data_IF_711735663609
#
_entry.id   IF_711735663609
#
_cell.length_a   1.000
_cell.length_b   1.000
_cell.length_c   1.000
_cell.angle_alpha   90.00
_cell.angle_beta   90.00
_cell.angle_gamma   90.00
#
_symmetry.space_group_name_H-M   'P 1'
#
loop_
_entity.id
_entity.type
_entity.pdbx_description
1 polymer ?
#
# COMPACT_ATOMS: atom_id res chain seq x y z
N UNK A 1 70.72 -57.72 17.72
CA UNK A 1 70.64 -56.28 17.80
C UNK A 1 69.58 -55.68 16.50
N UNK A 2 68.34 -56.01 17.22
CA UNK A 2 67.09 -55.36 16.30
C UNK A 2 66.31 -54.08 16.56
N UNK A 3 66.76 -53.00 15.34
CA UNK A 3 66.11 -51.92 15.87
C UNK A 3 64.87 -51.66 14.97
N UNK A 4 63.58 -51.43 15.88
CA UNK A 4 62.42 -50.70 15.32
C UNK A 4 61.82 -49.62 14.89
N UNK A 5 61.50 -49.38 13.50
CA UNK A 5 61.50 -47.91 13.37
C UNK A 5 59.80 -47.84 13.67
N UNK A 6 59.83 -46.18 14.59
CA UNK A 6 58.81 -45.49 14.96
C UNK A 6 57.88 -45.28 13.83
N UNK A 7 56.79 -45.61 14.15
CA UNK A 7 55.73 -44.89 12.95
C UNK A 7 55.08 -43.40 13.38
N UNK A 8 55.75 -42.35 12.68
CA UNK A 8 55.69 -41.03 12.10
C UNK A 8 53.82 -40.77 12.11
N UNK A 9 53.13 -39.95 13.08
CA UNK A 9 51.63 -40.00 13.30
C UNK A 9 51.86 -38.47 12.01
N UNK A 10 50.87 -38.40 11.11
CA UNK A 10 50.41 -37.68 10.30
C UNK A 10 49.01 -36.73 11.02
N UNK A 11 49.36 -35.87 10.99
CA UNK A 11 48.60 -34.39 11.41
C UNK A 11 47.88 -34.30 10.34
N UNK A 12 46.58 -34.43 10.66
CA UNK A 12 45.26 -33.92 8.86
C UNK A 12 45.15 -32.60 9.72
N UNK A 13 45.70 -31.87 9.09
CA UNK A 13 44.16 -30.28 9.07
C UNK A 13 43.20 -30.01 8.16
N UNK A 14 41.92 -30.34 9.27
CA UNK A 14 40.61 -30.26 8.30
C UNK A 14 40.19 -28.86 8.35
N UNK A 15 40.56 -28.08 7.18
CA UNK A 15 40.48 -27.10 6.40
C UNK A 15 38.86 -27.11 6.37
N UNK A 16 37.91 -26.03 7.42
CA UNK A 16 36.74 -25.59 6.86
C UNK A 16 36.42 -24.88 6.27
N UNK A 17 35.70 -24.67 5.43
CA UNK A 17 35.48 -23.84 4.43
C UNK A 17 34.35 -23.47 4.51
N UNK A 18 33.99 -22.40 5.48
CA UNK A 18 32.66 -21.53 5.59
C UNK A 18 31.82 -20.65 3.96
N UNK A 19 31.60 -21.08 3.55
CA UNK A 19 30.48 -20.40 2.76
C UNK A 19 29.18 -19.87 3.65
N UNK A 20 30.17 -18.71 2.95
CA UNK A 20 29.40 -17.45 3.63
C UNK A 20 27.83 -17.16 2.34
N UNK A 21 27.17 -18.27 2.82
CA UNK A 21 25.69 -17.50 2.07
C UNK A 21 25.20 -16.08 1.64
N UNK A 22 25.44 -15.57 0.57
CA UNK A 22 25.12 -14.30 0.62
C UNK A 22 23.86 -14.55 0.29
N UNK A 23 22.73 -13.90 1.26
CA UNK A 23 21.40 -13.59 0.99
C UNK A 23 21.01 -12.48 -0.35
N UNK A 24 21.10 -13.02 -1.47
CA UNK A 24 20.71 -11.80 -2.38
C UNK A 24 19.25 -11.72 -2.17
N UNK A 25 19.40 -10.62 -1.70
CA UNK A 25 17.71 -9.96 -1.74
C UNK A 25 17.47 -9.46 -3.06
N UNK A 26 16.52 -10.34 -3.61
CA UNK A 26 15.76 -10.21 -4.51
C UNK A 26 15.11 -8.78 -4.98
N UNK A 27 15.43 -7.74 -5.80
CA UNK A 27 14.89 -6.22 -6.26
C UNK A 27 13.65 -6.26 -5.95
N UNK A 28 13.09 -5.44 -5.34
CA UNK A 28 11.45 -5.42 -5.20
C UNK A 28 10.75 -5.09 -6.28
N UNK A 29 9.97 -5.82 -7.04
CA UNK A 29 9.47 -5.57 -8.66
C UNK A 29 8.88 -4.30 -8.54
N UNK A 30 9.16 -3.80 -9.15
CA UNK A 30 8.75 -2.04 -9.53
C UNK A 30 6.96 -2.26 -9.43
N UNK A 31 6.06 -1.34 -9.11
CA UNK A 31 4.86 -1.71 -9.51
C UNK A 31 4.81 -1.66 -11.13
N UNK A 32 4.04 -2.70 -11.44
CA UNK A 32 3.53 -2.72 -12.69
C UNK A 32 2.35 -2.18 -13.08
N UNK A 33 2.10 -1.42 -13.78
CA UNK A 33 0.80 -1.21 -14.06
C UNK A 33 -0.32 -2.54 -15.17
N UNK A 34 0.84 -2.81 -16.05
CA UNK A 34 0.29 -3.73 -16.85
C UNK A 34 -1.02 -4.57 -17.05
N UNK A 35 -1.31 -5.44 -15.82
CA UNK A 35 -2.11 -6.07 -15.27
C UNK A 35 -3.52 -5.66 -15.17
N UNK A 36 -3.59 -3.78 -14.37
CA UNK A 36 -4.62 -3.36 -14.11
C UNK A 36 -5.63 -3.11 -14.93
N UNK A 37 -6.68 -2.80 -14.61
CA UNK A 37 -7.73 -2.55 -15.85
C UNK A 37 -7.25 -1.03 -16.59
N UNK A 38 -7.55 -0.85 -17.41
CA UNK A 38 -7.32 -0.03 -18.47
C UNK A 38 -7.70 1.63 -17.99
N UNK A 39 -8.39 2.12 -17.10
CA UNK A 39 -9.60 2.97 -16.79
C UNK A 39 -8.35 3.87 -15.44
N UNK A 40 -7.84 2.77 -15.04
CA UNK A 40 -6.72 3.38 -13.79
C UNK A 40 -5.55 2.68 -13.59
N UNK A 41 -5.05 2.60 -15.35
CA UNK A 41 -3.64 3.13 -15.34
C UNK A 41 -3.12 4.55 -15.33
N UNK A 42 -1.67 4.99 -15.23
CA UNK A 42 -1.68 6.38 -15.07
C UNK A 42 -1.43 6.62 -16.63
N UNK A 43 -1.57 7.56 -16.88
CA UNK A 43 -1.07 7.98 -18.38
C UNK A 43 0.62 7.69 -18.63
N UNK A 44 0.99 7.58 -20.02
CA UNK A 44 2.71 7.88 -20.28
C UNK A 44 3.23 9.01 -20.23
N UNK A 45 4.16 8.79 -19.90
CA UNK A 45 5.21 10.02 -19.84
C UNK A 45 5.33 10.49 -17.76
N UNK A 46 5.20 8.71 -16.80
CA UNK A 46 5.09 9.27 -15.73
C UNK A 46 5.56 7.93 -14.81
N UNK A 47 6.92 8.32 -13.92
CA UNK A 47 7.26 6.90 -13.13
C UNK A 47 7.08 7.07 -11.60
N UNK A 48 6.83 5.90 -11.36
CA UNK A 48 6.76 5.72 -10.04
C UNK A 48 7.91 6.42 -9.10
N UNK A 49 7.64 7.56 -8.04
CA UNK A 49 8.02 8.21 -7.53
C UNK A 49 8.41 7.96 -5.67
N UNK A 50 6.79 7.35 -5.49
CA UNK A 50 6.79 6.34 -4.31
C UNK A 50 5.93 5.39 -4.25
N UNK A 51 6.17 4.26 -3.39
CA UNK A 51 5.07 3.38 -3.29
C UNK A 51 4.63 3.21 -1.47
N UNK A 52 3.46 3.14 -1.00
CA UNK A 52 3.39 2.58 0.26
C UNK A 52 2.53 1.55 0.23
N UNK A 53 2.06 0.80 1.58
CA UNK A 53 1.08 0.05 1.96
C UNK A 53 0.44 0.73 2.87
N UNK A 54 -1.06 0.81 2.41
CA UNK A 54 -1.79 1.78 3.53
C UNK A 54 -2.85 0.73 4.59
N UNK A 55 -2.83 0.17 5.47
CA UNK A 55 -3.30 -0.19 6.63
C UNK A 55 -3.86 0.56 7.35
N UNK A 56 -5.03 0.38 7.32
CA UNK A 56 -6.29 0.76 8.64
C UNK A 56 -7.68 0.74 8.22
N UNK A 57 -8.22 1.24 8.39
CA UNK A 57 -9.93 1.32 8.81
C UNK A 57 -11.14 2.58 7.39
N UNK A 58 -12.47 2.18 6.49
CA UNK A 58 -12.71 2.72 6.06
C UNK A 58 -13.69 2.60 7.25
N UNK A 59 -14.52 4.31 7.67
CA UNK A 59 -15.60 4.71 8.12
C UNK A 59 -17.13 4.53 7.04
N UNK A 60 -17.92 3.76 7.73
CA UNK A 60 -19.17 4.38 6.65
C UNK A 60 -20.17 4.35 7.93
N UNK A 61 -21.30 5.58 7.46
CA UNK A 61 -21.95 5.89 8.10
C UNK A 61 -23.18 5.54 7.82
N UNK A 62 -24.29 5.48 8.54
CA UNK A 62 -25.81 4.98 8.00
C UNK A 62 -26.45 6.37 7.81
N UNK A 63 -26.97 6.81 6.54
CA UNK A 63 -27.43 8.09 6.00
C UNK A 63 -28.95 7.89 5.62
N UNK A 64 -30.00 8.19 5.42
CA UNK A 64 -31.13 8.53 4.98
C UNK A 64 -30.94 8.13 3.32
N UNK A 65 -31.13 7.56 2.57
CA UNK A 65 -30.98 7.48 1.09
C UNK A 65 -31.45 8.96 0.59
N UNK A 66 -30.92 9.58 -1.06
CA UNK A 66 -30.96 10.47 -1.48
C UNK A 66 -32.96 10.49 -1.95
N UNK A 67 -33.09 9.35 -2.62
CA UNK A 67 -34.31 8.95 -2.97
C UNK A 67 -35.45 8.34 -2.44
N UNK A 68 -35.03 7.99 -1.26
CA UNK A 68 -35.94 7.30 -0.57
C UNK A 68 -35.80 7.94 1.26
N UNK A 69 -36.07 8.68 1.78
CA UNK A 69 -35.66 9.25 2.82
C UNK A 69 -36.28 8.44 4.30
N UNK A 70 -37.16 7.52 3.75
CA UNK A 70 -37.38 6.86 4.98
C UNK A 70 -36.86 5.63 4.95
N UNK A 71 -36.00 5.28 3.80
CA UNK A 71 -35.06 4.22 3.79
C UNK A 71 -33.38 4.19 4.64
N UNK A 72 -32.46 3.61 4.78
CA UNK A 72 -31.13 4.17 5.14
C UNK A 72 -29.92 3.12 4.38
N UNK A 73 -28.77 3.60 4.29
CA UNK A 73 -28.14 2.85 4.01
C UNK A 73 -26.57 3.19 4.39
N UNK A 74 -25.80 2.59 4.13
CA UNK A 74 -24.27 2.80 4.66
C UNK A 74 -23.64 3.61 2.99
N UNK A 75 -23.37 5.01 3.79
CA UNK A 75 -22.63 5.83 3.05
C UNK A 75 -21.17 6.08 3.59
N UNK A 76 -20.09 6.13 2.81
CA UNK A 76 -18.59 6.18 2.48
C UNK A 76 -18.59 7.40 3.57
N UNK A 77 -17.55 7.61 4.78
CA UNK A 77 -17.85 8.13 5.61
C UNK A 77 -15.95 9.03 5.55
N UNK A 78 -14.84 8.24 5.69
CA UNK A 78 -13.72 8.64 4.95
C UNK A 78 -12.71 7.90 5.35
N UNK A 79 -11.16 7.37 5.31
CA UNK A 79 -10.64 6.40 5.40
C UNK A 79 -9.49 7.08 6.78
N UNK A 80 -9.24 6.25 7.50
CA UNK A 80 -8.13 6.69 8.27
C UNK A 80 -6.87 5.40 8.51
N UNK A 81 -5.98 5.60 8.02
CA UNK A 81 -4.52 4.76 7.43
C UNK A 81 -3.42 5.03 7.68
N UNK A 82 -2.51 4.25 8.63
CA UNK A 82 -0.90 4.16 8.11
C UNK A 82 -0.57 4.08 6.62
N UNK A 83 0.19 4.66 6.30
CA UNK A 83 0.91 4.52 4.40
C UNK A 83 2.64 3.98 5.20
N UNK A 84 3.10 2.55 5.03
CA UNK A 84 4.34 1.80 5.59
C UNK A 84 5.13 2.04 4.24
N UNK A 85 6.01 1.88 4.04
CA UNK A 85 7.33 1.56 3.29
C UNK A 85 7.18 -0.18 2.97
N UNK A 86 7.56 -1.02 2.28
CA UNK A 86 7.67 -2.44 2.04
C UNK A 86 8.52 -2.75 3.37
N UNK A 87 9.06 -2.37 4.10
CA UNK A 87 10.00 -2.89 5.36
C UNK A 87 8.75 -2.58 6.14
N UNK A 88 7.73 -2.15 6.54
CA UNK A 88 7.12 -2.05 7.83
C UNK A 88 7.39 -1.08 8.51
N UNK A 89 7.91 0.09 8.12
CA UNK A 89 8.24 1.26 8.66
C UNK A 89 7.09 2.49 8.73
N UNK A 90 6.59 3.09 9.57
CA UNK A 90 5.69 4.12 8.78
C UNK A 90 6.09 4.99 8.62
N UNK A 91 5.55 5.80 7.32
CA UNK A 91 6.25 6.82 6.28
C UNK A 91 5.02 7.86 6.11
N UNK A 92 4.10 7.34 6.74
CA UNK A 92 2.87 8.36 6.56
C UNK A 92 1.43 8.10 6.98
N UNK A 93 0.49 8.66 6.77
CA UNK A 93 -0.82 9.01 6.62
C UNK A 93 -2.00 8.83 5.24
N UNK A 94 -2.83 8.29 5.36
CA UNK A 94 -4.01 8.69 5.09
C UNK A 94 -4.91 8.72 6.05
N UNK A 95 -6.02 9.64 5.10
CA UNK A 95 -6.80 10.49 6.20
C UNK A 95 -7.91 11.18 5.08
N UNK A 96 -9.59 11.57 5.72
CA UNK A 96 -10.06 11.89 5.09
C UNK A 96 -11.47 12.30 5.71
N UNK A 97 -12.66 12.65 4.91
CA UNK A 97 -13.05 14.08 3.75
C UNK A 97 -12.07 15.52 4.15
N UNK A 98 -11.28 16.08 3.32
CA UNK A 98 -11.02 15.13 1.97
C UNK A 98 -10.26 14.08 1.78
N UNK A 99 -9.97 13.00 1.03
CA UNK A 99 -8.69 12.63 0.72
C UNK A 99 -7.51 12.86 0.61
N UNK A 100 -6.44 12.95 1.91
CA UNK A 100 -5.08 13.76 2.05
C UNK A 100 -4.30 12.59 2.57
N UNK A 101 -3.51 12.95 1.82
CA UNK A 101 -1.95 11.55 2.19
C UNK A 101 -1.45 12.77 2.61
N UNK A 102 -0.75 12.39 3.64
CA UNK A 102 0.69 12.97 4.61
C UNK A 102 1.55 12.05 4.67
N UNK A 103 2.99 12.64 4.22
CA UNK A 103 4.59 11.96 4.50
C UNK A 103 4.86 12.17 5.80
N UNK A 104 5.61 11.47 6.18
CA UNK A 104 6.46 11.71 7.66
C UNK A 104 7.06 12.60 7.53
N UNK A 105 7.72 13.02 6.55
CA UNK A 105 8.66 14.67 6.21
C UNK A 105 7.56 15.94 6.53
N UNK A 106 6.07 16.13 6.08
CA UNK A 106 5.38 17.20 6.71
C UNK A 106 4.55 17.33 5.04
N UNK A 107 4.76 17.37 4.08
CA UNK A 107 4.62 17.20 2.78
C UNK A 107 3.44 16.70 2.61
N UNK A 108 2.19 16.89 2.16
CA UNK A 108 0.45 16.50 1.82
C UNK A 108 0.17 17.02 0.80
N UNK A 109 -0.89 16.17 -0.14
CA UNK A 109 -1.53 16.69 -0.91
C UNK A 109 -2.91 15.78 -0.25
N UNK A 110 -3.81 16.38 -1.54
CA UNK A 110 -5.24 16.41 -2.10
C UNK A 110 -5.00 15.71 -2.89
N UNK A 111 -6.42 15.12 -3.90
CA UNK A 111 -6.86 14.39 -4.98
C UNK A 111 -8.13 14.25 -5.68
N UNK A 112 -8.16 14.46 -6.31
CA UNK A 112 -9.35 14.35 -7.08
C UNK A 112 -9.95 12.61 -7.80
N UNK A 113 -10.79 11.78 -7.53
CA UNK A 113 -10.81 10.67 -7.99
C UNK A 113 -10.91 10.89 -9.64
N UNK A 114 -10.39 10.36 -10.57
CA UNK A 114 -10.20 9.82 -12.47
C UNK A 114 -11.08 9.14 -12.78
N UNK A 115 -10.88 7.35 -12.45
CA UNK A 115 -11.57 6.39 -11.98
C UNK A 115 -11.29 5.63 -11.20
N UNK A 116 -12.06 4.28 -11.34
CA UNK A 116 -12.29 3.03 -10.44
C UNK A 116 -12.55 2.35 -10.99
N UNK A 117 -12.00 0.84 -11.24
CA UNK A 117 -12.29 -0.46 -11.81
C UNK A 117 -12.54 -0.98 -10.47
N UNK A 118 -13.51 -2.29 -10.53
CA UNK A 118 -13.43 -3.24 -9.81
C UNK A 118 -11.92 -4.24 -9.50
N UNK A 119 -12.21 -4.33 -8.02
CA UNK A 119 -10.65 -4.99 -7.75
C UNK A 119 -10.99 -6.49 -7.29
N UNK A 120 -12.15 -7.28 -7.00
CA UNK A 120 -12.46 -8.61 -6.88
C UNK A 120 -13.88 -8.34 -5.57
N UNK A 121 -14.35 -9.39 -5.12
CA UNK A 121 -15.47 -9.39 -4.16
C UNK A 121 -14.72 -8.97 -2.98
N UNK A 122 -15.86 -8.34 -2.30
CA UNK A 122 -15.30 -7.96 -0.58
C UNK A 122 -13.91 -6.38 -0.86
N UNK A 123 -13.56 -6.08 -1.95
CA UNK A 123 -12.46 -5.34 -1.67
C UNK A 123 -13.07 -3.75 -2.70
N UNK A 124 -12.41 -3.10 -1.54
CA UNK A 124 -12.29 -1.74 -2.59
C UNK A 124 -12.17 -1.79 -3.53
N UNK A 125 -12.55 -1.00 -4.78
CA UNK A 125 -11.92 -0.99 -5.97
C UNK A 125 -10.68 -0.42 -5.63
N UNK A 126 -9.93 -0.72 -7.33
CA UNK A 126 -8.89 -0.19 -8.03
C UNK A 126 -9.20 1.38 -7.95
N UNK A 127 -8.18 2.29 -8.16
CA UNK A 127 -8.37 3.92 -8.17
C UNK A 127 -6.94 4.57 -8.52
N UNK A 128 -7.76 5.41 -9.59
CA UNK A 128 -6.82 6.06 -10.26
C UNK A 128 -7.40 7.78 -9.69
N UNK A 129 -6.30 8.41 -8.90
CA UNK A 129 -6.32 9.55 -8.42
C UNK A 129 -5.28 10.93 -9.22
N UNK A 130 -5.99 12.15 -9.72
CA UNK A 130 -5.22 13.11 -9.65
C UNK A 130 -4.49 14.11 -8.45
N UNK A 131 -3.43 14.07 -8.46
CA UNK A 131 -3.23 14.75 -7.21
C UNK A 131 -3.26 16.40 -7.66
N UNK A 132 -3.94 17.01 -6.25
CA UNK A 132 -3.44 18.24 -6.13
C UNK A 132 -2.31 18.81 -5.82
N UNK A 133 -1.43 20.57 -5.98
CA UNK A 133 -0.14 20.56 -5.80
C UNK A 133 -0.25 20.04 -4.09
N UNK A 134 1.15 19.23 -4.20
CA UNK A 134 1.48 19.41 -2.69
C UNK A 134 1.46 20.90 -2.03
N UNK A 135 1.29 20.43 -0.46
CA UNK A 135 1.25 21.57 0.48
C UNK A 135 2.65 21.20 1.26
N UNK A 136 3.91 22.03 1.17
CA UNK A 136 5.06 21.82 1.56
C UNK A 136 6.00 21.06 1.01
N UNK A 137 7.22 20.71 0.99
CA UNK A 137 8.40 20.30 0.29
C UNK A 137 8.52 18.91 0.74
N UNK A 138 8.82 17.68 0.03
CA UNK A 138 9.18 16.56 0.67
C UNK A 138 8.65 15.36 -0.27
N UNK A 139 8.53 14.04 -0.17
CA UNK A 139 8.01 13.34 -0.89
C UNK A 139 6.85 13.31 -1.72
N UNK A 140 5.89 14.36 -1.38
CA UNK A 140 4.94 14.24 -1.91
C UNK A 140 4.59 15.48 -3.28
N UNK A 141 6.20 16.30 -2.80
CA UNK A 141 6.37 17.43 -4.50
C UNK A 141 6.32 16.48 -5.87
N UNK A 142 5.20 17.53 -6.42
CA UNK A 142 5.45 17.09 -7.80
C UNK A 142 4.83 15.61 -8.17
N UNK A 143 4.13 15.34 -7.15
CA UNK A 143 3.19 13.97 -7.65
C UNK A 143 2.02 14.59 -8.71
N UNK A 144 1.63 13.84 -9.37
CA UNK A 144 0.92 14.17 -10.69
C UNK A 144 -0.30 13.38 -10.04
N UNK A 145 -0.41 11.80 -10.46
CA UNK A 145 -1.22 11.10 -10.21
C UNK A 145 -0.86 10.05 -8.68
N UNK A 146 -1.92 9.43 -8.02
CA UNK A 146 -2.05 8.40 -6.74
C UNK A 146 -2.76 7.14 -7.46
N UNK A 147 -2.17 6.11 -7.55
CA UNK A 147 -2.88 4.61 -8.08
C UNK A 147 -2.92 4.28 -6.50
N UNK A 148 -4.27 3.11 -6.47
CA UNK A 148 -4.74 2.65 -5.16
C UNK A 148 -4.69 1.02 -5.87
N UNK A 149 -3.90 0.03 -5.19
CA UNK A 149 -3.88 -0.95 -6.21
C UNK A 149 -3.59 -2.08 -5.03
N UNK A 150 -3.63 -3.68 -5.10
CA UNK A 150 -3.56 -4.69 -4.21
C UNK A 150 -4.42 -4.70 -2.66
N UNK A 151 -6.03 -4.45 -3.16
CA UNK A 151 -7.05 -4.16 -2.48
C UNK A 151 -7.39 -5.48 -1.15
N UNK A 152 -7.53 -5.42 -0.26
CA UNK A 152 -8.27 -6.35 0.47
C UNK A 152 -9.05 -5.61 1.71
N UNK A 153 -10.01 -5.93 1.56
CA UNK A 153 -11.49 -5.34 2.46
C UNK A 153 -11.87 -4.32 1.87
N UNK A 154 -12.03 -3.55 2.74
CA UNK A 154 -12.91 -1.94 3.00
C UNK A 154 -14.05 -1.66 2.41
N UNK A 155 -15.06 -2.59 1.82
CA UNK A 155 -16.21 -2.52 1.81
C UNK A 155 -17.21 -2.23 2.44
N UNK A 156 -18.08 -1.67 2.43
CA UNK A 156 -19.18 -1.51 3.14
C UNK A 156 -19.55 -2.60 3.89
N UNK A 157 -20.03 -2.83 5.19
CA UNK A 157 -20.84 -4.27 5.94
C UNK A 157 -22.22 -4.56 5.48
N UNK A 158 -21.97 -6.42 4.32
CA UNK A 158 -22.89 -6.72 4.13
C UNK A 158 -24.30 -6.47 4.83
N UNK A 159 -24.17 -6.23 5.98
CA UNK A 159 -25.66 -6.62 7.12
C UNK A 159 -25.91 -4.89 6.82
N UNK A 160 -27.11 -4.49 6.53
CA UNK A 160 -27.87 -3.33 6.46
C UNK A 160 -28.10 -2.53 7.49
N UNK A 161 -27.53 -1.30 7.39
CA UNK A 161 -27.96 -0.38 8.70
C UNK A 161 -28.92 -0.30 8.87
N UNK A 162 -29.49 -0.27 9.95
CA UNK A 162 -31.01 0.49 10.50
C UNK A 162 -31.37 1.79 10.96
N UNK A 163 -30.23 2.35 11.89
CA UNK A 163 -30.31 3.84 12.13
C UNK A 163 -29.62 4.92 11.76
N UNK A 164 -29.94 5.63 11.39
CA UNK A 164 -29.15 7.09 11.11
C UNK A 164 -28.12 7.56 11.84
N UNK A 165 -27.30 7.62 11.82
CA UNK A 165 -25.86 8.03 12.25
C UNK A 165 -25.38 6.90 13.11
N UNK A 166 -25.52 5.87 12.75
CA UNK A 166 -24.75 4.38 13.17
C UNK A 166 -23.76 4.82 12.42
N UNK A 167 -22.53 4.15 12.98
CA UNK A 167 -21.40 3.68 12.57
C UNK A 167 -20.68 2.72 12.34
N UNK A 168 -20.07 2.62 11.40
CA UNK A 168 -19.08 1.10 11.02
C UNK A 168 -17.63 1.09 10.13
N UNK A 169 -16.39 1.10 11.07
CA UNK A 169 -15.49 0.64 10.51
C UNK A 169 -15.03 -0.99 10.37
N UNK A 170 -14.29 -0.57 8.87
CA UNK A 170 -14.09 -1.59 7.98
C UNK A 170 -12.71 -1.95 7.77
N UNK A 171 -12.03 -2.56 8.60
CA UNK A 171 -10.12 -2.69 8.32
C UNK A 171 -9.86 -2.81 6.53
N UNK A 172 -8.93 -2.60 5.79
CA UNK A 172 -8.45 -2.72 4.76
C UNK A 172 -6.77 -2.58 4.15
N UNK A 173 -6.40 -2.83 3.50
CA UNK A 173 -5.19 -2.61 3.27
C UNK A 173 -4.90 -2.22 1.56
N UNK A 174 -4.40 -1.22 1.06
CA UNK A 174 -4.03 -1.12 0.03
C UNK A 174 -2.53 -0.59 -0.38
N UNK A 175 -2.17 -0.72 -1.64
CA UNK A 175 -0.69 -0.20 -2.31
C UNK A 175 -1.45 1.05 -2.67
N UNK A 176 -0.24 2.18 -2.11
CA UNK A 176 -0.87 3.56 -2.70
C UNK A 176 0.43 3.68 -3.32
N UNK A 177 0.72 4.02 -4.85
CA UNK A 177 1.21 4.39 -5.76
C UNK A 177 1.49 5.24 -6.31
N UNK A 178 2.52 6.65 -5.36
CA UNK A 178 2.39 7.95 -6.31
C UNK A 178 3.02 8.45 -7.70
N UNK A 179 3.01 8.56 -8.70
CA UNK A 179 3.51 8.62 -9.66
C UNK A 179 3.98 10.52 -9.99
N UNK A 180 4.67 10.54 -10.44
CA UNK A 180 5.50 11.85 -11.04
C UNK A 180 5.76 12.34 -12.76
N UNK A 181 5.75 13.05 -13.12
CA UNK A 181 6.03 13.28 -14.64
C UNK A 181 7.64 12.75 -14.71
N UNK A 182 7.86 12.37 -16.13
CA UNK A 182 8.95 12.12 -16.39
C UNK A 182 9.96 13.55 -16.33
#
# INVERSE_FOLDING_TARGET
MTTRPTPATGLFAAALLATCGMLQASPAKAASQDALPAPVQVPAGHKVAWETVGTGDITYECRAKADAKDQVEWVFAGPKAVLKDRQGKQVGTYYGPPATWEAADGSKLTGTQVAVAPAGAGNLPYQLVKANPAMGAGALTGVAYIQRTALKGGVAPQTPCTKAGQRSQVSYQADYIFWKAD
#
